data_IF_081199204886
#
_entry.id   IF_081199204886
#
_cell.length_a   1.000
_cell.length_b   1.000
_cell.length_c   1.000
_cell.angle_alpha   90.00
_cell.angle_beta   90.00
_cell.angle_gamma   90.00
#
_symmetry.space_group_name_H-M   'P 1'
#
loop_
_entity.id
_entity.type
_entity.pdbx_description
1 polymer ?
#
# COMPACT_ATOMS: atom_id res chain seq x y z
N UNK A 1 27.28 -22.79 -2.76
CA UNK A 1 27.59 -21.33 -3.01
C UNK A 1 27.22 -20.69 -1.59
N UNK A 2 27.80 -20.43 -0.49
CA UNK A 2 27.62 -20.04 0.52
C UNK A 2 27.45 -18.33 0.67
N UNK A 3 28.44 -18.01 0.12
CA UNK A 3 29.11 -16.96 -0.30
C UNK A 3 27.83 -15.56 -0.62
N UNK A 4 27.38 -16.15 -1.08
CA UNK A 4 25.58 -15.41 -1.34
C UNK A 4 25.00 -15.73 0.19
N UNK A 5 25.52 -15.92 0.78
CA UNK A 5 24.52 -15.99 2.31
C UNK A 5 25.01 -15.15 3.09
N UNK A 6 26.46 -15.88 3.01
CA UNK A 6 27.28 -14.94 4.33
C UNK A 6 27.54 -14.01 3.98
N UNK A 7 27.61 -12.94 2.64
CA UNK A 7 27.07 -11.39 2.31
C UNK A 7 25.47 -11.21 2.80
N UNK A 8 25.35 -11.40 3.65
CA UNK A 8 23.81 -10.58 3.79
C UNK A 8 23.59 -9.17 3.83
N UNK A 9 24.75 -8.53 4.31
CA UNK A 9 24.08 -6.87 4.52
C UNK A 9 24.84 -6.71 2.72
N UNK A 10 25.58 -7.45 2.12
CA UNK A 10 25.45 -6.74 0.39
C UNK A 10 24.37 -7.30 -0.10
N UNK A 11 23.79 -8.31 -0.11
CA UNK A 11 22.83 -9.04 -0.41
C UNK A 11 21.67 -7.80 -0.42
N UNK A 12 21.18 -7.62 0.87
CA UNK A 12 20.15 -6.80 1.37
C UNK A 12 20.63 -5.52 1.17
N UNK A 13 21.24 -4.71 0.92
CA UNK A 13 21.26 -3.67 0.01
C UNK A 13 21.19 -3.65 -1.33
N UNK A 14 21.63 -4.89 -2.01
CA UNK A 14 21.37 -5.09 -3.17
C UNK A 14 19.65 -5.03 -3.63
N UNK A 15 19.23 -6.01 -2.77
CA UNK A 15 17.35 -6.25 -2.78
C UNK A 15 16.70 -4.27 -2.79
N UNK A 16 17.32 -3.99 -1.47
CA UNK A 16 16.56 -2.73 -1.54
C UNK A 16 17.10 -1.54 -3.00
N UNK A 17 18.04 -1.41 -3.64
CA UNK A 17 18.40 -1.16 -4.11
C UNK A 17 17.70 -1.59 -5.76
N UNK A 18 17.41 -2.99 -5.39
CA UNK A 18 16.58 -3.60 -6.48
C UNK A 18 15.35 -3.02 -6.97
N UNK A 19 14.81 -2.97 -8.34
CA UNK A 19 13.47 -2.06 -9.04
C UNK A 19 12.40 -3.21 -8.94
N UNK A 20 13.18 -4.68 -8.28
CA UNK A 20 12.47 -5.78 -8.15
C UNK A 20 11.81 -5.83 -6.53
N UNK A 21 12.43 -5.02 -5.85
CA UNK A 21 12.11 -4.98 -4.66
C UNK A 21 10.95 -3.85 -3.91
N UNK A 22 9.89 -4.37 -3.28
CA UNK A 22 8.54 -3.06 -2.93
C UNK A 22 9.88 -2.26 -2.20
N UNK A 23 9.47 -0.92 -2.46
CA UNK A 23 10.64 0.52 -2.00
C UNK A 23 9.48 0.69 -0.78
N UNK A 24 7.74 0.22 -0.97
CA UNK A 24 6.95 0.72 0.69
C UNK A 24 5.95 -0.99 0.44
N UNK A 25 5.68 -0.97 1.65
CA UNK A 25 4.79 -1.73 1.84
C UNK A 25 4.23 -1.35 3.09
N UNK A 26 2.71 -1.66 3.41
CA UNK A 26 1.73 -1.31 4.60
C UNK A 26 0.25 -2.42 4.57
N UNK A 27 0.54 -2.65 5.62
CA UNK A 27 -0.66 -3.36 6.31
C UNK A 27 -1.27 -2.39 6.98
N UNK A 28 -2.59 -1.53 6.52
CA UNK A 28 -3.48 -0.37 7.34
C UNK A 28 -4.80 -1.18 7.92
N UNK A 29 -5.27 -0.02 8.80
CA UNK A 29 -6.76 -0.23 9.14
C UNK A 29 -7.07 1.22 9.01
N UNK A 30 -8.15 1.50 7.75
CA UNK A 30 -8.66 2.25 7.48
C UNK A 30 -10.11 3.00 8.08
N UNK A 31 -10.38 2.01 8.88
CA UNK A 31 -11.50 2.58 9.71
C UNK A 31 -10.83 2.99 10.76
N UNK A 32 -9.86 2.39 11.56
CA UNK A 32 -9.03 3.19 12.86
C UNK A 32 -8.07 3.71 12.56
N UNK A 33 -7.97 4.24 10.97
CA UNK A 33 -6.61 4.88 10.99
C UNK A 33 -5.11 4.83 11.22
N UNK A 34 -5.35 3.23 11.25
CA UNK A 34 -4.09 3.26 12.29
C UNK A 34 -3.40 1.80 11.22
N UNK A 35 -1.96 1.87 11.70
CA UNK A 35 -0.83 0.84 10.66
C UNK A 35 -0.13 0.08 11.28
N UNK A 36 -0.40 -1.24 10.78
CA UNK A 36 -0.71 -2.49 11.65
C UNK A 36 0.49 -2.82 11.52
N UNK A 37 1.45 -3.09 10.62
CA UNK A 37 2.89 -3.07 9.97
C UNK A 37 3.13 -2.33 8.35
N UNK A 38 4.49 -1.96 8.20
CA UNK A 38 4.97 -1.06 7.54
C UNK A 38 6.29 -1.13 7.11
N UNK A 39 6.32 -0.83 5.79
CA UNK A 39 8.10 -0.76 5.74
C UNK A 39 8.08 0.63 4.50
N UNK A 40 8.85 2.03 4.73
CA UNK A 40 9.15 3.05 4.39
C UNK A 40 7.60 3.95 4.50
N UNK A 41 7.13 3.68 5.65
CA UNK A 41 5.32 4.42 6.13
C UNK A 41 5.59 5.24 6.82
N UNK A 42 5.49 6.48 6.75
CA UNK A 42 5.25 7.51 8.05
C UNK A 42 3.80 7.55 8.64
N UNK A 43 2.81 7.53 8.06
CA UNK A 43 1.45 7.76 8.87
C UNK A 43 0.47 7.58 7.52
N UNK A 44 -0.91 7.37 8.02
CA UNK A 44 -1.72 7.47 7.43
C UNK A 44 -3.02 8.52 7.75
N UNK A 45 -3.31 9.30 6.83
CA UNK A 45 -4.42 10.25 6.62
C UNK A 45 -5.51 10.17 6.28
N UNK A 46 -6.82 10.75 7.47
CA UNK A 46 -7.82 9.48 6.51
C UNK A 46 -8.31 11.34 5.95
N UNK A 47 -8.71 11.02 4.60
CA UNK A 47 -9.25 11.85 3.52
C UNK A 47 -10.96 12.09 3.51
N UNK A 48 -11.38 10.81 3.57
CA UNK A 48 -12.49 10.59 4.01
C UNK A 48 -12.84 9.13 3.82
N UNK A 49 -14.26 9.14 4.10
CA UNK A 49 -15.08 7.21 3.76
C UNK A 49 -14.14 6.71 2.54
N UNK A 50 -12.94 5.54 2.61
CA UNK A 50 -12.69 4.83 1.92
C UNK A 50 -11.41 5.70 0.70
N UNK A 51 -11.10 6.85 1.40
CA UNK A 51 -10.03 7.57 1.04
C UNK A 51 -9.09 8.24 1.83
N UNK A 52 -8.01 7.81 2.03
CA UNK A 52 -6.49 7.84 2.74
C UNK A 52 -5.40 7.90 1.99
N UNK A 53 -4.68 8.89 2.34
CA UNK A 53 -2.98 9.31 2.26
C UNK A 53 -2.10 8.23 2.89
N UNK A 54 -1.32 7.68 1.89
CA UNK A 54 0.17 6.77 2.98
C UNK A 54 1.16 8.07 2.32
N UNK A 55 1.78 8.95 3.50
CA UNK A 55 2.86 9.05 3.67
C UNK A 55 4.15 8.20 3.90
N UNK A 56 4.97 8.87 2.77
CA UNK A 56 6.27 7.79 2.74
C UNK A 56 7.61 8.18 3.87
N UNK A 57 8.35 7.73 4.63
CA UNK A 57 9.40 8.23 5.26
C UNK A 57 10.50 8.39 4.37
N UNK A 58 11.09 7.86 3.21
CA UNK A 58 12.18 8.00 1.95
C UNK A 58 11.22 8.25 1.00
N UNK A 59 11.39 9.36 0.47
CA UNK A 59 10.53 9.72 -0.96
C UNK A 59 10.77 8.78 -2.26
N UNK A 60 9.98 8.40 -3.16
CA UNK A 60 10.26 8.36 -4.28
C UNK A 60 11.00 8.67 -5.16
N UNK A 61 11.63 8.69 -5.87
CA UNK A 61 12.54 9.45 -7.08
C UNK A 61 11.65 9.98 -7.87
N UNK A 62 10.52 9.37 -8.92
CA UNK A 62 9.64 9.67 -9.47
C UNK A 62 8.76 9.56 -9.19
N UNK A 63 6.99 9.52 -9.80
CA UNK A 63 5.95 9.14 -9.70
C UNK A 63 5.21 7.93 -10.47
N UNK A 64 6.51 7.57 -11.29
CA UNK A 64 6.54 6.08 -12.03
C UNK A 64 6.59 5.00 -11.69
N UNK A 65 5.78 4.74 -10.47
CA UNK A 65 5.52 3.15 -9.38
C UNK A 65 4.49 2.87 -9.51
N UNK A 66 4.32 1.74 -9.44
CA UNK A 66 3.24 0.38 -9.95
C UNK A 66 2.91 0.30 -7.99
N UNK A 67 1.79 0.20 -8.04
CA UNK A 67 1.42 0.62 -6.48
C UNK A 67 0.06 -0.95 -6.49
N UNK A 68 0.41 -1.53 -6.14
CA UNK A 68 -0.25 -2.87 -5.92
C UNK A 68 -1.32 -2.90 -4.24
N UNK A 69 -2.70 -3.09 -4.20
CA UNK A 69 -3.51 -2.79 -2.68
C UNK A 69 -4.10 -4.01 -3.23
N UNK A 70 -4.56 -4.70 -1.74
CA UNK A 70 -5.82 -5.40 -1.29
C UNK A 70 -6.69 -4.87 -0.25
N UNK A 71 -7.76 -5.76 -0.34
CA UNK A 71 -8.89 -5.19 0.90
C UNK A 71 -8.65 -6.33 1.55
N UNK A 72 -8.74 -6.69 3.07
CA UNK A 72 -8.51 -7.86 3.83
C UNK A 72 -9.60 -8.32 3.93
N UNK A 73 -10.99 -7.60 4.49
CA UNK A 73 -11.87 -8.52 5.15
C UNK A 73 -13.25 -7.65 4.06
N UNK A 74 -13.78 -8.40 3.92
CA UNK A 74 -15.51 -8.45 2.97
C UNK A 74 -16.32 -8.70 3.82
N UNK A 75 -17.71 -8.48 3.71
CA UNK A 75 -18.63 -9.13 4.27
C UNK A 75 -19.33 -9.55 3.03
N UNK A 76 -20.51 -10.35 2.96
CA UNK A 76 -21.19 -11.82 2.53
C UNK A 76 -21.43 -10.49 1.46
N UNK A 77 -21.06 -11.16 0.05
CA UNK A 77 -21.62 -10.51 -1.21
C UNK A 77 -21.32 -8.90 -1.67
N UNK A 78 -20.32 -8.74 -0.89
CA UNK A 78 -19.45 -7.49 -1.33
C UNK A 78 -18.28 -7.65 -2.54
N UNK A 79 -18.10 -6.72 -3.13
CA UNK A 79 -16.85 -7.11 -3.96
C UNK A 79 -15.87 -5.10 -3.71
N UNK A 80 -15.00 -5.43 -3.33
CA UNK A 80 -14.32 -4.31 -2.79
C UNK A 80 -13.66 -4.31 -3.78
N UNK A 81 -13.03 -3.01 -4.61
CA UNK A 81 -12.00 -2.64 -5.33
C UNK A 81 -10.95 -1.78 -4.96
N UNK A 82 -9.92 -2.21 -4.67
CA UNK A 82 -8.86 -0.54 -3.73
C UNK A 82 -8.09 -0.58 -5.00
N UNK A 83 -8.13 0.74 -5.53
CA UNK A 83 -6.76 1.16 -6.38
C UNK A 83 -6.36 2.50 -5.64
N UNK A 84 -5.05 2.83 -6.46
CA UNK A 84 -4.30 3.98 -5.85
C UNK A 84 -4.99 4.75 -6.78
N UNK A 85 -5.62 6.13 -6.05
CA UNK A 85 -5.64 7.79 -6.37
C UNK A 85 -4.42 8.48 -6.89
N UNK A 86 -4.38 9.69 -6.31
CA UNK A 86 -3.09 10.68 -6.71
C UNK A 86 -1.72 9.99 -5.82
N UNK A 87 -1.04 10.11 -6.84
CA UNK A 87 0.41 9.86 -6.94
C UNK A 87 1.65 10.94 -6.82
N UNK A 88 2.12 10.68 -5.78
CA UNK A 88 3.33 11.58 -5.61
C UNK A 88 4.79 11.00 -5.35
N UNK A 89 5.48 11.42 -4.79
CA UNK A 89 7.14 11.16 -4.55
C UNK A 89 7.04 10.82 -3.31
N UNK A 90 6.47 11.49 -2.48
CA UNK A 90 5.91 11.58 -1.12
C UNK A 90 4.92 10.94 -0.27
N UNK A 91 3.54 10.86 -1.14
CA UNK A 91 2.63 9.57 -0.36
C UNK A 91 2.16 9.42 -2.21
N UNK A 92 0.88 8.30 -1.65
CA UNK A 92 -0.03 7.56 -2.22
C UNK A 92 -1.62 7.81 -1.99
N UNK A 93 -2.75 8.19 -2.74
CA UNK A 93 -3.54 8.01 -2.50
C UNK A 93 -4.21 6.53 -2.65
N UNK A 94 -5.26 6.17 -1.07
CA UNK A 94 -5.75 4.81 -1.47
C UNK A 94 -7.00 4.76 -1.69
N UNK A 95 -7.68 4.45 -2.57
CA UNK A 95 -9.63 4.42 -2.86
C UNK A 95 -9.95 3.20 -3.06
N UNK A 96 -10.62 2.62 -2.03
CA UNK A 96 -11.30 1.73 -1.65
C UNK A 96 -13.08 1.58 -1.90
N UNK A 97 -13.65 0.98 -2.91
CA UNK A 97 -14.80 1.43 -3.23
C UNK A 97 -15.80 0.30 -3.48
N UNK A 98 -16.69 -0.02 -2.97
CA UNK A 98 -17.49 -1.54 -3.47
C UNK A 98 -18.52 -1.36 -4.28
N UNK A 99 -18.56 -2.18 -4.86
CA UNK A 99 -19.91 -2.69 -5.75
C UNK A 99 -20.83 -3.51 -5.14
N UNK A 100 -22.42 -3.25 -4.96
CA UNK A 100 -22.84 -4.31 -4.95
C UNK A 100 -24.04 -5.05 -6.08
N UNK A 101 -24.43 -6.06 -6.12
CA UNK A 101 -25.49 -6.43 -6.88
C UNK A 101 -26.85 -6.07 -7.74
N UNK A 102 -26.74 -5.38 -6.29
CA UNK A 102 -27.95 -4.21 -7.03
C UNK A 102 -28.05 -2.54 -7.46
N UNK A 103 -26.34 -2.60 -8.15
CA UNK A 103 -26.04 -1.59 -8.54
C UNK A 103 -25.71 -0.23 -7.87
N UNK A 104 -25.88 -0.56 -6.35
CA UNK A 104 -25.28 0.49 -5.41
C UNK A 104 -23.26 0.41 -5.56
N UNK A 105 -23.13 1.46 -4.63
CA UNK A 105 -21.86 1.73 -4.97
C UNK A 105 -21.24 2.48 -3.99
N UNK A 106 -20.13 2.50 -3.64
CA UNK A 106 -19.91 3.90 -2.56
C UNK A 106 -18.09 3.27 -1.54
N UNK A 107 -17.88 4.46 -1.14
CA UNK A 107 -16.49 4.28 -0.46
C UNK A 107 -17.30 3.25 0.66
N UNK A 108 -15.74 2.34 1.35
CA UNK A 108 -15.37 1.97 2.10
C UNK A 108 -14.50 1.93 2.74
N UNK A 109 -14.70 1.91 3.84
CA UNK A 109 -13.62 1.69 5.04
C UNK A 109 -12.84 0.17 5.39
N UNK A 110 -12.21 -0.59 5.84
CA UNK A 110 -11.69 -1.90 5.90
C UNK A 110 -10.57 -2.09 6.84
N UNK A 111 -10.42 -3.24 7.40
CA UNK A 111 -9.34 -3.64 8.35
C UNK A 111 -8.72 -4.59 6.80
N UNK A 112 -7.13 -4.52 7.41
CA UNK A 112 -6.28 -5.22 6.90
C UNK A 112 -5.98 -4.40 4.99
N UNK A 113 -6.05 -3.71 4.84
CA UNK A 113 -5.94 -3.09 3.57
C UNK A 113 -4.30 -3.32 3.03
N UNK A 114 -4.39 -3.75 2.61
CA UNK A 114 -2.45 -4.06 2.44
C UNK A 114 -2.21 -3.07 0.81
N UNK A 115 -0.76 -2.61 1.18
CA UNK A 115 -0.39 -2.13 0.42
C UNK A 115 1.16 -2.69 -0.27
N UNK A 116 1.60 -2.35 -1.37
CA UNK A 116 3.28 -2.74 -2.16
C UNK A 116 3.46 -1.83 -2.98
N UNK A 117 4.23 -1.04 -2.70
CA UNK A 117 4.97 -0.44 -4.68
C UNK A 117 6.23 -0.85 -4.51
N UNK A 118 6.38 -0.87 -6.06
CA UNK A 118 7.79 -1.04 -6.76
C UNK A 118 7.95 -0.16 -7.58
N UNK A 119 9.18 0.23 -7.79
CA UNK A 119 9.70 1.30 -8.56
C UNK A 119 11.01 2.22 -7.89
N UNK A 120 11.09 3.32 -8.70
CA UNK A 120 11.80 3.77 -8.00
C UNK A 120 11.74 5.08 -6.80
#
# INVERSE_FOLDING_TARGET
MSGIIGTSHSKSKIFCSSLDTAKVWATVDTSGNAINGSFNVSSITDVGTGNHDIAFITPMLNTNYSAHMTFGTLESGENVTVTSGDRSTTQVTIWARYLVWDNSSGNKEGDNVGIAIFGD
#
